data_IF_928378292442
#
_entry.id   IF_928378292442
#
_cell.length_a   1.000
_cell.length_b   1.000
_cell.length_c   1.000
_cell.angle_alpha   90.00
_cell.angle_beta   90.00
_cell.angle_gamma   90.00
#
_symmetry.space_group_name_H-M   'P 1'
#
loop_
_entity.id
_entity.type
_entity.pdbx_description
1 polymer ?
#
# COMPACT_ATOMS: atom_id res chain seq x y z
N UNK A 1 -13.97 11.64 0.24
CA UNK A 1 -13.44 10.45 -0.50
C UNK A 1 -14.00 9.26 -0.39
N UNK A 2 -14.09 8.61 -1.47
CA UNK A 2 -14.47 7.15 -1.54
C UNK A 2 -13.42 6.16 -1.24
N UNK A 3 -13.51 5.41 -0.53
CA UNK A 3 -11.99 4.47 -0.16
C UNK A 3 -12.70 3.17 -0.85
N UNK A 4 -11.96 1.91 -1.59
CA UNK A 4 -12.46 0.34 -1.97
C UNK A 4 -11.18 0.25 -1.35
N UNK A 5 -11.37 -1.31 -0.31
CA UNK A 5 -10.07 -1.78 0.20
C UNK A 5 -9.93 -2.88 -1.24
N UNK A 6 -8.39 -2.72 -1.14
CA UNK A 6 -8.07 -3.59 -2.34
C UNK A 6 -6.79 -4.98 -1.59
N UNK A 7 -6.76 -4.72 -0.23
CA UNK A 7 -6.07 -5.26 0.63
C UNK A 7 -5.94 -5.14 1.81
N UNK A 8 -5.92 -6.34 2.88
CA UNK A 8 -6.39 -6.41 4.31
C UNK A 8 -7.42 -7.55 4.82
N UNK A 9 -7.40 -7.56 5.92
CA UNK A 9 -8.62 -8.56 6.49
C UNK A 9 -9.93 -7.68 6.26
N UNK A 10 -11.41 -9.04 6.26
CA UNK A 10 -12.43 -8.39 6.40
C UNK A 10 -13.20 -7.89 7.95
N UNK A 11 -12.36 -8.04 8.94
CA UNK A 11 -12.62 -7.69 9.96
C UNK A 11 -12.02 -6.48 10.61
N UNK A 12 -13.07 -5.45 10.17
CA UNK A 12 -12.59 -4.08 10.71
C UNK A 12 -11.19 -3.38 11.23
N UNK A 13 -10.61 -3.75 11.60
CA UNK A 13 -9.29 -3.91 12.46
C UNK A 13 -7.79 -4.18 12.15
N UNK A 14 -7.88 -4.72 11.11
CA UNK A 14 -6.71 -5.12 10.65
C UNK A 14 -5.80 -4.23 9.73
N UNK A 15 -4.35 -3.91 9.60
CA UNK A 15 -3.84 -3.39 8.49
C UNK A 15 -4.45 -3.53 7.25
N UNK A 16 -4.58 -2.25 6.57
CA UNK A 16 -5.12 -2.43 5.12
C UNK A 16 -4.75 -1.47 4.52
N UNK A 17 -5.03 -1.67 2.86
CA UNK A 17 -5.01 -0.86 1.40
C UNK A 17 -6.04 -0.65 1.47
N UNK A 18 -6.14 0.86 0.70
CA UNK A 18 -7.33 1.13 -0.04
C UNK A 18 -7.00 2.13 -1.22
N UNK A 19 -7.87 1.83 -2.05
CA UNK A 19 -7.58 2.61 -3.41
C UNK A 19 -8.89 4.10 -3.17
N UNK A 20 -8.21 4.99 -3.50
CA UNK A 20 -9.46 6.55 -3.35
C UNK A 20 -10.15 6.23 -5.08
N UNK A 21 -11.05 7.13 -5.03
CA UNK A 21 -11.33 8.02 -6.00
C UNK A 21 -10.84 8.82 -6.75
N UNK A 22 -9.34 9.08 -6.05
CA UNK A 22 -8.48 10.10 -7.13
C UNK A 22 -7.66 9.28 -7.32
N UNK A 23 -7.32 7.42 -7.57
CA UNK A 23 -6.18 6.91 -7.66
C UNK A 23 -4.84 6.88 -6.84
N UNK A 24 -5.37 7.07 -5.74
CA UNK A 24 -4.19 7.18 -4.50
C UNK A 24 -4.14 6.04 -3.51
N UNK A 25 -3.50 5.79 -3.01
CA UNK A 25 -3.70 4.80 -2.14
C UNK A 25 -3.76 5.53 -0.47
N UNK A 26 -4.59 4.79 0.45
CA UNK A 26 -4.81 5.38 1.80
C UNK A 26 -4.36 3.81 2.57
N UNK A 27 -3.72 4.11 3.79
CA UNK A 27 -3.08 2.83 4.11
C UNK A 27 -3.71 2.83 5.45
N UNK A 28 -3.88 1.88 5.95
CA UNK A 28 -4.29 1.69 7.59
C UNK A 28 -3.27 0.94 8.26
N UNK A 29 -2.72 1.33 9.12
CA UNK A 29 -1.78 0.10 10.01
C UNK A 29 -1.39 0.55 11.43
N UNK A 30 -0.55 0.14 12.38
CA UNK A 30 -0.18 0.75 13.39
C UNK A 30 0.84 1.85 13.18
N UNK A 31 0.80 3.12 13.54
CA UNK A 31 2.23 3.91 13.93
C UNK A 31 3.03 3.25 14.20
N UNK A 32 3.91 3.88 13.12
CA UNK A 32 5.60 3.78 13.56
C UNK A 32 5.89 5.31 14.08
N UNK A 33 5.94 6.10 15.36
CA UNK A 33 6.65 7.02 15.54
C UNK A 33 8.19 7.37 15.65
N UNK A 34 9.08 6.48 15.72
CA UNK A 34 10.27 6.30 15.64
C UNK A 34 10.95 4.88 14.93
N UNK A 35 11.83 4.65 14.20
CA UNK A 35 12.51 3.51 13.79
C UNK A 35 14.00 4.39 12.70
N UNK A 36 14.93 3.39 13.21
CA UNK A 36 16.08 3.45 12.97
C UNK A 36 15.96 3.53 11.28
N UNK A 37 16.92 4.26 10.81
CA UNK A 37 16.75 4.79 9.06
C UNK A 37 15.05 5.08 8.50
N UNK A 38 14.51 5.73 9.29
CA UNK A 38 13.24 6.38 8.86
C UNK A 38 13.52 7.75 9.09
N UNK A 39 12.98 8.63 8.35
CA UNK A 39 12.56 9.88 8.38
C UNK A 39 11.47 10.69 7.91
N UNK A 40 10.93 11.01 8.62
CA UNK A 40 9.77 11.48 8.94
C UNK A 40 9.55 13.59 8.41
N UNK A 41 9.05 13.80 7.43
CA UNK A 41 8.66 15.14 7.11
C UNK A 41 7.85 15.58 8.00
N UNK A 42 7.35 17.40 7.60
CA UNK A 42 6.18 17.52 8.22
C UNK A 42 5.03 17.22 7.50
N UNK A 43 4.00 16.31 8.69
CA UNK A 43 2.73 15.93 8.06
C UNK A 43 3.04 14.59 6.94
N UNK A 44 4.35 13.73 7.33
CA UNK A 44 3.99 13.00 7.17
C UNK A 44 3.67 11.46 8.05
N UNK A 45 3.44 10.22 7.19
CA UNK A 45 3.18 9.34 9.29
C UNK A 45 3.76 8.49 8.49
N UNK A 46 4.18 7.58 9.16
CA UNK A 46 5.17 5.75 9.05
C UNK A 46 3.83 5.11 9.67
N UNK A 47 3.08 3.93 8.86
CA UNK A 47 2.86 2.98 9.26
C UNK A 47 3.47 1.42 8.78
N UNK A 48 2.99 0.69 10.03
CA UNK A 48 3.78 -0.44 9.96
C UNK A 48 2.64 -1.44 9.16
N UNK A 49 2.68 -2.46 8.13
CA UNK A 49 2.26 -3.72 7.31
C UNK A 49 2.66 -4.69 7.35
N UNK A 50 2.24 -5.67 7.23
CA UNK A 50 2.80 -7.13 7.01
C UNK A 50 2.83 -7.43 5.84
N UNK A 51 3.56 -7.94 5.04
CA UNK A 51 4.55 -7.82 3.66
C UNK A 51 3.47 -8.09 2.84
N UNK A 52 2.34 -9.42 3.24
CA UNK A 52 1.66 -9.84 2.54
C UNK A 52 0.48 -8.98 2.14
N UNK A 53 0.33 -8.08 3.20
CA UNK A 53 -1.07 -7.53 2.83
C UNK A 53 -0.66 -6.02 2.09
N UNK A 54 0.73 -5.79 1.67
CA UNK A 54 1.72 -4.52 1.24
C UNK A 54 1.48 -5.86 -0.19
N UNK A 55 1.87 -6.94 -0.47
CA UNK A 55 2.31 -7.70 -1.94
C UNK A 55 0.64 -8.15 -2.12
N UNK A 56 -0.62 -7.44 -1.39
CA UNK A 56 -1.84 -8.07 -1.68
C UNK A 56 -2.08 -6.81 -2.52
N UNK A 57 -1.67 -5.23 -2.19
CA UNK A 57 -2.04 -4.13 -2.46
C UNK A 57 -1.73 -3.88 -3.99
N UNK A 58 -0.07 -4.37 -3.70
CA UNK A 58 0.56 -3.85 -4.95
C UNK A 58 0.28 -4.71 -6.05
N UNK A 59 -0.57 -5.71 -5.81
CA UNK A 59 -0.78 -6.65 -7.02
C UNK A 59 -2.17 -5.99 -8.15
N UNK A 60 -3.45 -5.47 -6.40
CA UNK A 60 -4.67 -4.83 -6.94
C UNK A 60 -4.09 -3.75 -7.60
N UNK A 61 -3.29 -2.83 -7.23
CA UNK A 61 -3.17 -1.75 -7.63
C UNK A 61 -2.20 -2.02 -9.35
N UNK A 62 -1.33 -2.98 -9.66
CA UNK A 62 -1.15 -3.63 -10.59
C UNK A 62 -2.07 -3.57 -11.57
N UNK A 63 -3.26 -4.60 -11.20
CA UNK A 63 -4.39 -4.91 -12.25
C UNK A 63 -5.14 -3.71 -12.32
N UNK A 64 -5.24 -2.90 -11.44
CA UNK A 64 -6.32 -1.20 -11.56
C UNK A 64 -5.34 0.32 -12.52
N UNK A 65 -3.60 -0.12 -12.44
CA UNK A 65 -3.21 0.36 -13.54
C UNK A 65 -2.96 0.34 -14.96
N UNK A 66 -2.50 1.45 -15.55
CA UNK A 66 -1.78 1.16 -16.78
C UNK A 66 -1.71 0.24 -17.12
N UNK A 67 -1.80 -1.06 -18.20
CA UNK A 67 -0.74 -1.78 -18.46
C UNK A 67 0.41 -2.13 -18.71
N UNK A 68 0.89 -0.55 -18.75
CA UNK A 68 2.73 0.06 -19.09
C UNK A 68 3.01 -0.18 -17.31
N UNK A 69 1.96 0.23 -16.49
CA UNK A 69 2.89 0.44 -14.95
C UNK A 69 3.01 -1.34 -14.22
N UNK A 70 2.13 -1.76 -14.99
CA UNK A 70 1.96 -3.19 -14.34
C UNK A 70 3.34 -4.30 -14.60
N UNK A 71 3.49 -3.61 -15.83
CA UNK A 71 4.35 -4.59 -16.70
C UNK A 71 5.87 -4.22 -15.87
N UNK A 72 6.38 -2.96 -15.60
CA UNK A 72 7.68 -2.35 -15.10
C UNK A 72 7.54 -3.17 -13.68
N UNK A 73 6.75 -3.42 -13.41
CA UNK A 73 6.74 -3.77 -11.94
C UNK A 73 7.11 -5.29 -12.12
N UNK A 74 6.23 -6.24 -12.42
CA UNK A 74 6.57 -7.38 -12.71
C UNK A 74 7.76 -7.47 -13.12
N UNK A 75 8.52 -6.76 -13.83
CA UNK A 75 9.58 -6.68 -14.44
C UNK A 75 11.04 -6.65 -13.14
N UNK A 76 10.72 -5.68 -12.28
CA UNK A 76 10.92 -5.28 -11.20
C UNK A 76 11.27 -6.66 -10.04
N UNK A 77 9.83 -7.19 -9.37
CA UNK A 77 9.55 -8.30 -9.05
C UNK A 77 10.27 -9.77 -9.38
N UNK A 78 10.96 -9.81 -10.94
CA UNK A 78 11.51 -10.72 -11.50
C UNK A 78 12.86 -10.60 -10.85
N UNK A 79 13.28 -9.56 -11.10
CA UNK A 79 15.28 -9.40 -10.82
C UNK A 79 15.21 -9.72 -8.78
N UNK A 80 14.57 -10.32 -8.09
CA UNK A 80 14.61 -9.97 -6.35
C UNK A 80 14.89 -11.62 -6.08
#
# INVERSE_FOLDING_TARGET
MKLRKVSGCENGTCPAVYVSDRQTAVVQGAHVLTADGLTLGEGETAVELPPDIVLGAVTALAESGSAETVQRLREALKCS
#
